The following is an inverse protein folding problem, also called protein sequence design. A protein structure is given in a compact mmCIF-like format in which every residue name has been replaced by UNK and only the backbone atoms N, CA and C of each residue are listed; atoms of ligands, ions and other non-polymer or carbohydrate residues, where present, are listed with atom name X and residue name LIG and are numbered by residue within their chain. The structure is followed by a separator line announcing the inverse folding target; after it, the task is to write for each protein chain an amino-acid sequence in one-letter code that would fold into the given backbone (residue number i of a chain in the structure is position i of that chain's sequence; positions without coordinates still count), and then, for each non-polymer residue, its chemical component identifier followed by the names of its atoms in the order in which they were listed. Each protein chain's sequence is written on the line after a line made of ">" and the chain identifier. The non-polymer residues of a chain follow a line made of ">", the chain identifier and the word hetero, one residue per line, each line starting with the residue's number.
data_IF_188759807525
#
_entry.id   IF_188759807525
#
_cell.length_a   1.000
_cell.length_b   1.000
_cell.length_c   1.000
_cell.angle_alpha   90.00
_cell.angle_beta   90.00
_cell.angle_gamma   90.00
#
_symmetry.space_group_name_H-M   'P 1'
#
loop_
_entity.id
_entity.type
_entity.pdbx_description
1 polymer ?
#
# COMPACT_ATOMS: atom_id res chain seq x y z
N UNK A 1 67.15 9.99 57.30
CA UNK A 1 65.76 9.74 57.26
C UNK A 1 65.53 11.16 56.49
N UNK A 2 64.91 11.08 55.15
CA UNK A 2 64.25 12.68 54.12
C UNK A 2 63.10 11.58 54.06
N UNK A 3 62.09 12.87 54.51
CA UNK A 3 60.74 13.30 54.63
C UNK A 3 60.50 14.57 53.95
N UNK A 4 59.96 15.28 52.67
CA UNK A 4 60.30 15.96 52.41
C UNK A 4 58.62 15.88 52.08
N UNK A 5 58.13 16.75 52.97
CA UNK A 5 56.46 17.76 52.46
C UNK A 5 56.77 18.71 51.32
N UNK A 6 55.79 18.13 50.35
CA UNK A 6 55.05 19.44 49.48
C UNK A 6 53.85 18.87 48.76
N UNK A 7 52.83 19.07 49.87
CA UNK A 7 51.21 19.07 48.31
C UNK A 7 51.21 20.76 48.19
N UNK A 8 51.54 21.27 46.98
CA UNK A 8 50.93 22.04 46.35
C UNK A 8 49.59 22.37 45.87
N UNK A 9 48.51 23.47 46.18
CA UNK A 9 46.91 23.62 45.37
C UNK A 9 47.06 23.34 44.22
N UNK A 10 45.87 23.15 43.74
CA UNK A 10 45.16 23.05 42.68
C UNK A 10 45.67 23.81 41.36
N UNK A 11 44.84 23.01 40.17
CA UNK A 11 44.56 23.33 39.00
C UNK A 11 43.28 22.69 38.67
N UNK A 12 42.05 23.60 38.24
CA UNK A 12 40.75 23.28 37.84
C UNK A 12 40.94 22.59 36.38
N UNK A 13 40.23 21.55 36.21
CA UNK A 13 40.09 21.44 34.88
C UNK A 13 38.54 20.66 34.47
N UNK A 14 37.84 21.71 33.92
CA UNK A 14 36.42 21.64 33.02
C UNK A 14 36.46 21.06 32.27
N UNK A 15 36.16 19.74 32.58
CA UNK A 15 35.65 18.80 31.76
C UNK A 15 34.60 19.16 30.74
N UNK A 16 34.39 19.41 29.35
CA UNK A 16 33.17 19.22 28.94
C UNK A 16 32.69 17.60 28.47
N UNK A 17 31.67 17.61 29.13
CA UNK A 17 30.79 16.19 28.99
C UNK A 17 30.47 16.55 27.52
N UNK A 18 30.63 15.88 26.46
CA UNK A 18 30.39 15.78 25.43
C UNK A 18 29.20 14.33 25.88
N UNK A 19 28.27 14.79 25.56
CA UNK A 19 26.65 14.06 25.53
C UNK A 19 27.03 13.37 23.94
N UNK A 20 27.45 12.46 23.59
CA UNK A 20 27.03 11.76 22.41
C UNK A 20 25.74 11.21 22.44
N UNK A 21 25.23 12.14 21.66
CA UNK A 21 23.36 11.94 21.16
C UNK A 21 23.70 10.79 20.54
N UNK A 22 23.57 9.63 20.47
CA UNK A 22 23.54 8.83 19.67
C UNK A 22 22.17 8.87 18.87
N UNK A 23 22.02 9.32 17.37
CA UNK A 23 21.26 9.32 16.90
C UNK A 23 20.77 7.80 16.73
N UNK A 24 19.54 7.43 16.93
CA UNK A 24 18.85 6.29 17.36
C UNK A 24 18.76 6.11 15.47
N UNK A 25 19.57 5.12 15.30
CA UNK A 25 19.29 4.35 13.69
C UNK A 25 18.19 4.18 13.35
N UNK A 26 16.82 4.77 12.40
CA UNK A 26 15.74 4.75 11.65
C UNK A 26 15.82 3.10 11.69
N UNK A 27 15.26 2.32 12.04
CA UNK A 27 14.80 0.90 11.96
C UNK A 27 14.93 0.40 10.53
N UNK A 28 16.19 0.13 9.48
CA UNK A 28 15.84 -0.67 8.47
C UNK A 28 14.40 -2.00 8.15
N UNK A 29 13.76 -1.97 7.13
CA UNK A 29 13.18 -3.46 6.99
C UNK A 29 14.38 -4.37 7.36
N UNK A 30 13.79 -5.62 7.41
CA UNK A 30 14.47 -6.68 7.37
C UNK A 30 14.55 -7.54 6.01
N UNK A 31 14.25 -6.77 5.28
CA UNK A 31 14.45 -7.34 3.72
C UNK A 31 15.28 -6.35 3.22
N UNK A 32 16.11 -5.28 3.56
CA UNK A 32 16.85 -4.48 3.10
C UNK A 32 18.29 -5.15 2.44
N UNK A 33 18.34 -5.21 1.41
CA UNK A 33 20.02 -5.35 1.13
C UNK A 33 21.20 -4.43 1.07
N UNK A 34 22.33 -5.07 1.58
CA UNK A 34 23.76 -4.22 1.78
C UNK A 34 23.71 -3.09 0.57
N UNK A 35 24.02 -1.60 1.19
CA UNK A 35 24.14 -0.93 -0.29
C UNK A 35 22.44 -0.16 -0.11
N UNK A 36 21.20 -0.57 -0.16
CA UNK A 36 19.63 -0.17 -0.05
C UNK A 36 19.29 0.71 0.89
N UNK A 37 18.83 2.10 0.95
CA UNK A 37 18.39 2.53 1.73
C UNK A 37 16.35 2.64 1.80
N UNK A 38 16.13 2.55 2.95
CA UNK A 38 14.56 2.82 2.78
C UNK A 38 14.36 3.89 4.23
N UNK A 39 13.53 4.60 3.21
CA UNK A 39 12.69 5.23 4.42
C UNK A 39 11.33 5.18 4.86
N UNK A 40 11.32 5.32 5.89
CA UNK A 40 9.99 4.83 7.13
C UNK A 40 8.74 5.98 6.72
N UNK A 41 7.66 5.86 6.72
CA UNK A 41 6.60 6.42 6.41
C UNK A 41 5.89 6.91 7.60
N UNK A 42 5.87 7.95 8.20
CA UNK A 42 5.68 8.03 9.03
C UNK A 42 3.85 8.08 9.90
N UNK A 43 3.30 8.63 8.45
CA UNK A 43 1.84 8.13 8.55
C UNK A 43 1.25 7.20 8.65
N UNK A 44 2.13 6.15 8.18
CA UNK A 44 1.49 4.71 7.95
C UNK A 44 2.17 3.83 9.48
N UNK A 45 3.11 4.45 9.50
CA UNK A 45 3.96 3.92 10.75
C UNK A 45 3.21 4.11 12.43
N UNK A 46 3.70 3.36 13.12
CA UNK A 46 3.16 3.46 14.59
C UNK A 46 3.79 2.29 15.80
N UNK A 47 4.37 2.41 16.76
CA UNK A 47 4.90 2.05 18.05
C UNK A 47 3.91 1.45 18.94
N UNK A 48 2.88 2.16 18.69
CA UNK A 48 1.47 2.71 19.70
C UNK A 48 2.00 3.23 21.19
N UNK A 49 2.96 3.55 21.24
CA UNK A 49 2.70 4.16 22.65
C UNK A 49 1.77 5.20 23.19
N UNK A 50 1.06 5.94 22.32
CA UNK A 50 -0.26 6.72 22.16
C UNK A 50 -1.63 6.00 21.00
N UNK A 51 -2.31 6.39 21.99
CA UNK A 51 -3.74 6.16 20.91
C UNK A 51 -3.59 7.25 19.63
N UNK A 52 -2.90 7.88 18.36
CA UNK A 52 -3.19 8.85 17.34
C UNK A 52 -3.89 8.74 16.77
N UNK A 53 -5.39 9.54 17.22
CA UNK A 53 -6.47 9.41 16.20
C UNK A 53 -6.15 10.91 15.19
N UNK A 54 -4.84 11.25 14.44
CA UNK A 54 -4.73 12.19 13.67
C UNK A 54 -3.98 11.07 12.74
N UNK A 55 -4.06 9.89 12.98
CA UNK A 55 -2.81 9.15 12.31
C UNK A 55 -4.17 7.75 12.08
N UNK A 56 -4.55 7.65 12.84
CA UNK A 56 -5.55 6.24 12.51
C UNK A 56 -6.82 6.90 12.35
N UNK A 57 -7.59 5.98 11.64
CA UNK A 57 -9.29 6.07 11.91
C UNK A 57 -8.75 4.96 12.66
N UNK A 58 -9.68 4.95 14.03
CA UNK A 58 -10.57 4.03 15.05
C UNK A 58 -11.68 3.49 14.95
N UNK A 59 -12.76 4.08 13.98
CA UNK A 59 -14.08 3.64 13.77
C UNK A 59 -14.57 4.33 11.54
N UNK A 60 -14.18 3.42 11.63
CA UNK A 60 -14.71 3.59 9.86
C UNK A 60 -15.65 3.09 9.87
N UNK A 61 -16.07 3.31 7.96
CA UNK A 61 -17.18 2.94 7.54
C UNK A 61 -17.33 1.45 7.97
N UNK A 62 -18.82 1.25 8.40
CA UNK A 62 -19.20 -0.28 8.69
C UNK A 62 -19.10 -1.39 7.46
N UNK A 63 -18.73 -2.53 7.85
CA UNK A 63 -19.00 -3.74 7.26
C UNK A 63 -18.99 -5.10 7.29
N UNK A 64 -19.41 -6.05 6.54
CA UNK A 64 -19.32 -6.98 7.07
C UNK A 64 -20.71 -7.46 8.86
N UNK A 65 -20.57 -7.92 9.64
CA UNK A 65 -21.86 -8.55 10.05
C UNK A 65 -21.74 -8.19 11.76
N UNK A 66 -20.96 -7.20 12.05
CA UNK A 66 -20.51 -5.93 12.61
C UNK A 66 -20.31 -4.50 12.90
N UNK A 67 -20.24 -4.06 13.80
CA UNK A 67 -20.01 -2.31 14.13
C UNK A 67 -18.63 -2.02 14.67
N UNK A 68 -17.39 -0.98 13.93
CA UNK A 68 -16.77 -0.47 14.52
C UNK A 68 -17.13 0.81 15.60
N UNK A 69 -16.44 0.38 16.79
CA UNK A 69 -16.81 1.36 17.67
C UNK A 69 -15.00 1.83 17.93
N UNK A 70 -14.96 2.84 18.35
CA UNK A 70 -13.62 3.73 18.54
C UNK A 70 -12.96 3.33 20.18
N UNK A 71 -14.36 2.76 21.09
CA UNK A 71 -13.29 2.19 22.10
C UNK A 71 -12.92 1.18 22.38
N UNK A 72 -13.71 0.30 21.35
CA UNK A 72 -12.73 -0.94 21.20
C UNK A 72 -11.73 -1.20 20.22
N UNK A 73 -10.62 0.11 20.19
CA UNK A 73 -9.38 0.47 20.05
C UNK A 73 -8.65 1.21 20.96
N UNK A 74 -7.76 0.34 22.07
CA UNK A 74 -7.30 0.70 23.21
C UNK A 74 -5.86 1.12 23.03
N UNK A 75 -5.04 1.56 23.40
CA UNK A 75 -3.72 1.88 23.63
C UNK A 75 -2.85 1.48 25.22
N UNK A 76 -2.18 0.80 25.48
CA UNK A 76 -1.37 0.47 26.76
C UNK A 76 -0.71 -0.07 26.91
N UNK A 77 0.75 0.51 27.46
CA UNK A 77 2.30 -0.23 27.38
C UNK A 77 2.38 -0.72 25.85
N UNK A 78 2.84 0.23 25.50
CA UNK A 78 3.56 0.42 23.78
C UNK A 78 2.72 -1.06 22.96
N UNK A 79 1.38 -0.95 23.05
CA UNK A 79 0.30 -1.88 22.31
C UNK A 79 -0.88 -1.44 22.32
N UNK A 80 -1.31 -1.45 20.46
CA UNK A 80 -2.45 -1.27 20.04
C UNK A 80 -3.71 -2.88 20.56
N UNK A 81 -4.68 -2.58 21.24
CA UNK A 81 -5.42 -4.34 21.25
C UNK A 81 -6.58 -3.52 20.87
N UNK A 82 -7.08 -4.68 19.61
CA UNK A 82 -8.44 -4.32 18.99
C UNK A 82 -9.34 -5.43 19.73
N UNK A 83 -10.46 -5.25 20.04
CA UNK A 83 -10.96 -6.03 21.10
C UNK A 83 -12.62 -6.27 20.10
N UNK A 84 -12.51 -7.26 19.94
CA UNK A 84 -14.53 -7.72 19.61
C UNK A 84 -15.10 -8.04 20.76
N UNK A 85 -16.12 -7.23 20.85
CA UNK A 85 -17.42 -7.67 21.86
C UNK A 85 -18.63 -8.25 21.72
N UNK A 86 -19.40 -8.98 22.55
CA UNK A 86 -21.00 -9.27 22.21
C UNK A 86 -21.74 -8.00 22.72
N UNK A 87 -22.30 -7.68 21.60
CA UNK A 87 -22.94 -6.20 21.94
C UNK A 87 -23.76 -6.19 20.74
N UNK A 88 -25.07 -6.27 21.21
CA UNK A 88 -26.70 -6.17 20.35
C UNK A 88 -26.78 -4.48 20.21
N UNK A 89 -26.89 -4.35 18.97
CA UNK A 89 -26.94 -2.89 18.16
C UNK A 89 -27.68 -3.27 17.16
N UNK A 90 -28.26 -2.04 16.42
CA UNK A 90 -28.51 -1.99 14.97
C UNK A 90 -28.14 -1.06 14.15
N UNK A 91 -27.78 -1.53 13.00
CA UNK A 91 -27.53 -0.24 11.82
C UNK A 91 -28.09 -0.98 10.52
N UNK A 92 -27.73 0.22 9.62
CA UNK A 92 -28.61 -0.23 8.25
C UNK A 92 -27.60 -0.86 8.34
N UNK A 93 -27.94 -1.73 6.86
CA UNK A 93 -27.13 -2.99 6.73
C UNK A 93 -27.71 -3.38 5.39
N UNK A 94 -26.26 -3.41 4.38
CA UNK A 94 -26.49 -3.86 2.89
C UNK A 94 -26.73 -5.44 3.01
N UNK A 95 -28.00 -5.63 2.13
CA UNK A 95 -28.64 -6.71 2.02
C UNK A 95 -27.90 -7.41 0.30
N UNK A 96 -26.97 -7.83 0.57
CA UNK A 96 -26.51 -8.11 -1.17
C UNK A 96 -27.08 -9.26 -1.53
N UNK A 97 -27.71 -10.60 -1.25
CA UNK A 97 -28.94 -11.54 -1.72
C UNK A 97 -29.57 -10.33 -2.36
N UNK A 98 -30.10 -9.67 -1.74
CA UNK A 98 -31.93 -8.59 -2.02
C UNK A 98 -31.36 -7.55 -2.93
N UNK A 99 -30.01 -6.74 -2.68
CA UNK A 99 -29.48 -6.22 -3.15
C UNK A 99 -30.61 -4.82 -3.14
N UNK A 100 -30.46 -4.91 -1.66
CA UNK A 100 -30.65 -3.82 -1.12
C UNK A 100 -30.73 -3.12 0.98
N UNK A 101 -30.83 -1.94 1.32
CA UNK A 101 -30.24 -1.37 2.44
C UNK A 101 -31.65 -1.59 3.33
N UNK A 102 -31.28 -2.64 4.05
CA UNK A 102 -31.76 -2.84 5.15
C UNK A 102 -31.91 -1.78 7.11
N UNK A 103 -33.10 -0.65 6.81
CA UNK A 103 -32.79 -0.28 8.12
C UNK A 103 -32.85 -0.90 9.39
N UNK A 104 -32.23 -0.67 10.37
CA UNK A 104 -32.40 -0.77 12.06
C UNK A 104 -32.13 -2.54 12.07
N UNK A 105 -31.25 -3.15 11.00
CA UNK A 105 -30.79 -4.08 11.17
C UNK A 105 -30.13 -4.84 12.14
N UNK A 106 -30.70 -6.24 12.82
CA UNK A 106 -30.04 -6.41 14.07
C UNK A 106 -28.54 -6.96 14.04
N UNK A 107 -27.63 -6.65 14.98
CA UNK A 107 -26.56 -7.34 14.95
C UNK A 107 -25.78 -7.73 16.31
N UNK A 108 -24.99 -8.09 16.45
CA UNK A 108 -24.67 -9.02 17.71
C UNK A 108 -23.01 -8.87 18.32
N UNK A 109 -22.08 -7.92 17.20
CA UNK A 109 -21.03 -7.91 17.87
C UNK A 109 -20.27 -6.66 17.21
N UNK A 110 -19.55 -5.65 17.81
CA UNK A 110 -18.76 -4.64 18.05
C UNK A 110 -17.34 -5.03 17.75
N UNK A 111 -16.53 -4.24 17.54
CA UNK A 111 -14.80 -4.98 17.21
C UNK A 111 -14.13 -3.67 16.97
N UNK A 112 -13.09 -3.80 17.18
CA UNK A 112 -12.24 -2.49 16.62
C UNK A 112 -11.01 -2.89 15.32
N UNK A 113 -10.84 -1.31 14.68
CA UNK A 113 -10.28 -1.49 14.08
C UNK A 113 -9.25 0.40 13.83
N UNK A 114 -8.31 -0.04 13.44
CA UNK A 114 -7.08 1.25 12.98
C UNK A 114 -6.71 0.81 11.39
N UNK A 115 -7.15 2.53 10.88
CA UNK A 115 -7.04 2.67 9.75
C UNK A 115 -6.54 3.58 9.36
N UNK A 116 -5.38 3.66 8.37
CA UNK A 116 -4.29 5.06 8.42
C UNK A 116 -5.41 6.47 7.28
N UNK A 117 -4.90 7.07 7.78
CA UNK A 117 -5.60 8.00 7.21
C UNK A 117 -4.85 8.43 5.67
N UNK A 118 -3.63 8.22 5.76
CA UNK A 118 -2.82 8.23 4.55
C UNK A 118 -2.92 7.01 4.27
N UNK A 119 -2.73 7.33 2.71
CA UNK A 119 -2.94 5.89 1.94
C UNK A 119 -1.06 5.34 1.36
N UNK A 120 -1.21 4.42 0.21
CA UNK A 120 0.29 4.40 -0.25
C UNK A 120 -0.16 3.28 -0.87
N UNK A 121 1.12 2.52 -1.65
CA UNK A 121 0.70 1.38 -2.17
C UNK A 121 2.20 0.25 -2.52
N UNK A 122 3.57 1.18 -3.02
CA UNK A 122 4.32 0.42 -3.20
C UNK A 122 5.36 0.59 -2.09
N UNK A 123 5.71 -0.37 -1.35
CA UNK A 123 6.89 -0.02 -0.46
C UNK A 123 6.87 -1.62 0.32
N UNK A 124 7.39 -1.56 1.87
CA UNK A 124 8.21 -3.18 3.02
C UNK A 124 6.67 -2.23 3.81
N UNK A 125 5.70 -3.07 4.41
CA UNK A 125 4.86 -2.80 5.47
C UNK A 125 5.08 -3.95 5.98
N UNK A 126 5.18 -3.92 7.78
CA UNK A 126 5.42 -4.90 8.93
C UNK A 126 4.83 -4.42 9.83
N UNK A 127 3.58 -5.21 10.61
CA UNK A 127 3.36 -5.54 12.09
C UNK A 127 3.64 -6.98 12.89
N UNK A 128 3.72 -6.67 14.08
CA UNK A 128 3.91 -7.41 15.01
C UNK A 128 2.62 -7.79 15.83
N UNK A 129 2.44 -8.78 15.34
CA UNK A 129 0.74 -9.06 16.48
C UNK A 129 1.03 -10.25 17.06
N UNK A 130 0.15 -10.23 17.98
CA UNK A 130 -0.34 -11.82 18.73
C UNK A 130 -1.98 -11.97 18.26
N UNK A 131 -2.15 -13.14 18.28
CA UNK A 131 -3.53 -13.12 17.59
C UNK A 131 -4.64 -13.52 18.77
N UNK A 132 -5.71 -13.12 18.67
CA UNK A 132 -6.55 -13.54 19.48
C UNK A 132 -6.64 -14.90 20.11
N UNK A 133 -7.05 -14.87 21.30
CA UNK A 133 -7.39 -16.25 22.46
C UNK A 133 -7.94 -17.19 21.77
N UNK A 134 -9.59 -16.17 21.42
CA UNK A 134 -10.88 -17.15 20.96
C UNK A 134 -10.84 -17.42 19.58
N UNK A 135 -10.81 -19.28 19.42
CA UNK A 135 -10.89 -19.85 18.10
C UNK A 135 -11.85 -20.74 17.62
N UNK A 136 -12.62 -20.98 17.77
CA UNK A 136 -13.08 -20.24 15.88
C UNK A 136 -13.81 -18.90 16.53
N UNK A 137 -14.12 -17.94 15.29
CA UNK A 137 -15.04 -16.97 15.90
C UNK A 137 -14.82 -15.38 15.25
N UNK A 138 -13.04 -15.54 15.49
CA UNK A 138 -12.58 -13.57 15.21
C UNK A 138 -11.44 -14.30 14.13
N UNK A 139 -11.15 -12.99 13.47
CA UNK A 139 -10.17 -13.27 12.43
C UNK A 139 -9.32 -11.85 12.70
N UNK A 140 -8.19 -11.76 13.46
CA UNK A 140 -7.14 -10.49 12.95
C UNK A 140 -6.71 -10.29 12.30
N UNK A 141 -6.44 -9.33 11.21
CA UNK A 141 -5.82 -8.95 10.33
C UNK A 141 -5.20 -7.64 9.99
N UNK A 142 -4.20 -7.58 9.36
CA UNK A 142 -3.38 -6.71 8.64
C UNK A 142 -3.73 -6.72 7.28
N UNK A 143 -3.45 -5.72 6.97
CA UNK A 143 -4.39 -5.61 5.34
C UNK A 143 -4.06 -4.16 4.71
N UNK A 144 -4.60 -3.69 3.52
CA UNK A 144 -4.60 -2.78 2.93
C UNK A 144 -5.72 -2.77 2.04
N UNK A 145 -6.58 -1.36 1.55
CA UNK A 145 -7.66 -1.66 0.93
C UNK A 145 -7.84 -0.32 0.32
N UNK A 146 -8.04 0.31 -1.57
CA UNK A 146 -8.92 1.26 -1.70
C UNK A 146 -9.88 1.41 -1.72
N UNK A 147 -10.72 2.96 -2.03
CA UNK A 147 -11.89 3.25 -2.22
C UNK A 147 -12.40 2.22 -3.40
N UNK A 148 -13.80 2.38 -3.64
CA UNK A 148 -14.00 1.32 -4.82
C UNK A 148 -14.18 2.58 -5.70
N UNK A 149 -13.67 2.53 -7.04
CA UNK A 149 -14.02 3.52 -7.91
C UNK A 149 -14.91 2.96 -9.16
N UNK A 150 -16.29 2.88 -8.93
CA UNK A 150 -17.66 2.28 -9.86
C UNK A 150 -17.34 3.43 -11.46
N UNK A 151 -16.67 4.55 -11.79
CA UNK A 151 -16.76 5.64 -12.87
C UNK A 151 -15.52 4.47 -13.95
N UNK A 152 -15.03 4.18 -13.65
CA UNK A 152 -13.83 3.34 -14.31
C UNK A 152 -14.67 2.04 -14.81
N UNK A 153 -14.92 1.93 -16.12
CA UNK A 153 -15.45 1.15 -16.83
C UNK A 153 -14.93 0.70 -18.05
N UNK A 154 -13.55 1.26 -18.69
CA UNK A 154 -12.97 0.75 -19.40
C UNK A 154 -12.65 -1.09 -19.22
N UNK A 155 -12.45 -1.53 -20.54
CA UNK A 155 -11.36 -3.30 -20.06
C UNK A 155 -10.26 -3.15 -19.72
N UNK A 156 -10.09 -3.65 -18.40
CA UNK A 156 -8.91 -4.02 -17.85
C UNK A 156 -8.84 -2.83 -16.54
N UNK A 157 -9.56 -1.85 -16.55
CA UNK A 157 -9.37 -0.98 -15.67
C UNK A 157 -9.58 -2.06 -14.37
N UNK A 158 -9.09 -1.18 -12.93
CA UNK A 158 -9.09 -1.89 -11.87
C UNK A 158 -9.98 -0.73 -10.94
N UNK A 159 -11.36 -0.63 -10.68
CA UNK A 159 -11.82 -0.33 -9.77
C UNK A 159 -11.62 -0.14 -8.04
N UNK A 160 -11.01 -1.42 -7.69
CA UNK A 160 -10.34 -1.73 -5.98
C UNK A 160 -9.62 -2.44 -6.01
N UNK A 161 -9.30 -2.20 -5.09
CA UNK A 161 -7.15 -2.97 -4.78
C UNK A 161 -7.61 -3.46 -3.20
N UNK A 162 -6.93 -4.23 -2.75
CA UNK A 162 -6.82 -4.58 -1.40
C UNK A 162 -5.85 -6.10 -1.32
N UNK A 163 -4.68 -5.66 -0.80
CA UNK A 163 -3.75 -6.59 -0.05
C UNK A 163 -3.98 -7.09 1.26
N UNK A 164 -4.03 -8.09 1.92
CA UNK A 164 -3.91 -9.09 2.82
C UNK A 164 -2.61 -9.61 3.22
N UNK A 165 -1.61 -8.27 4.04
CA UNK A 165 -0.84 -8.86 4.71
C UNK A 165 -0.92 -10.71 5.22
N UNK A 166 -1.73 -10.41 6.31
CA UNK A 166 -2.64 -11.63 6.76
C UNK A 166 -4.24 -11.64 7.51
N UNK A 167 -4.55 -12.72 7.44
CA UNK A 167 -5.21 -12.38 7.80
C UNK A 167 -5.91 -14.22 9.03
N UNK A 168 -5.60 -13.80 10.23
CA UNK A 168 -5.05 -15.18 11.14
C UNK A 168 -6.44 -15.73 11.62
N UNK A 169 -6.24 -16.94 12.13
CA UNK A 169 -7.75 -17.79 12.60
C UNK A 169 -9.10 -17.74 11.82
N UNK A 170 -9.10 -17.56 10.51
CA UNK A 170 -10.09 -17.56 10.01
C UNK A 170 -10.70 -19.04 9.35
N UNK A 171 -9.44 -20.23 9.01
CA UNK A 171 -10.02 -21.28 8.86
C UNK A 171 -10.20 -22.30 9.54
N UNK A 172 -10.34 -23.20 9.34
CA UNK A 172 -10.83 -24.70 10.14
C UNK A 172 -9.50 -24.93 11.44
N UNK A 173 -8.26 -24.75 10.77
CA UNK A 173 -7.42 -25.17 11.58
C UNK A 173 -6.60 -23.52 11.83
N UNK A 174 -6.67 -23.32 13.27
CA UNK A 174 -5.67 -22.29 14.37
C UNK A 174 -4.50 -21.86 13.28
N UNK A 175 -3.50 -22.93 13.06
CA UNK A 175 -2.48 -22.33 12.27
C UNK A 175 -2.35 -22.22 10.67
N UNK A 176 -3.60 -22.25 10.01
CA UNK A 176 -3.75 -21.75 9.09
C UNK A 176 -3.87 -20.47 8.88
N UNK A 177 -3.17 -19.69 8.16
CA UNK A 177 -2.77 -18.57 8.02
C UNK A 177 -3.44 -17.87 6.64
N UNK A 178 -3.78 -17.21 5.66
CA UNK A 178 -4.02 -16.69 4.69
C UNK A 178 -3.40 -14.89 4.18
N UNK A 179 -3.07 -15.17 3.23
CA UNK A 179 -2.08 -14.30 2.69
C UNK A 179 -2.32 -13.49 1.05
N UNK A 180 -4.02 -12.97 1.51
CA UNK A 180 -4.63 -13.30 0.31
C UNK A 180 -4.81 -11.63 -0.51
N UNK A 181 -5.20 -12.01 -2.02
CA UNK A 181 -5.47 -10.51 -2.88
C UNK A 181 -6.88 -10.83 -2.89
N UNK A 182 -7.03 -8.95 -3.05
CA UNK A 182 -8.86 -8.91 -3.37
C UNK A 182 -9.01 -8.05 -4.39
N UNK A 183 -9.89 -7.98 -5.69
CA UNK A 183 -9.85 -6.89 -6.61
C UNK A 183 -10.91 -6.84 -7.48
N UNK A 184 -11.61 -5.88 -7.77
CA UNK A 184 -12.50 -5.81 -8.74
C UNK A 184 -11.62 -5.16 -9.97
N UNK A 185 -12.05 -5.55 -11.35
CA UNK A 185 -11.14 -5.70 -12.31
C UNK A 185 -12.69 -5.61 -13.40
N UNK A 186 -12.83 -4.66 -14.41
CA UNK A 186 -13.56 -4.66 -15.45
C UNK A 186 -12.97 -5.58 -16.42
N UNK A 187 -14.04 -6.47 -16.89
CA UNK A 187 -13.63 -7.91 -17.74
C UNK A 187 -14.49 -8.05 -18.82
N UNK A 188 -14.25 -7.57 -20.32
CA UNK A 188 -15.55 -7.81 -21.16
C UNK A 188 -16.64 -6.83 -20.82
N UNK A 189 -16.45 -5.56 -20.13
CA UNK A 189 -17.19 -4.64 -20.15
C UNK A 189 -18.28 -4.96 -18.47
N UNK A 190 -17.87 -5.48 -18.05
CA UNK A 190 -18.39 -5.89 -16.52
C UNK A 190 -17.16 -5.80 -16.01
N UNK A 191 -17.74 -5.06 -14.27
CA UNK A 191 -16.95 -5.17 -13.09
C UNK A 191 -16.85 -6.92 -12.61
N UNK A 192 -15.74 -7.57 -12.62
CA UNK A 192 -15.50 -8.73 -12.06
C UNK A 192 -14.85 -8.44 -10.59
N UNK A 193 -14.95 -9.14 -9.83
CA UNK A 193 -14.68 -9.88 -8.45
C UNK A 193 -14.24 -10.63 -8.56
N UNK A 194 -12.57 -10.57 -8.53
CA UNK A 194 -11.41 -11.94 -8.10
C UNK A 194 -10.79 -11.78 -6.89
N UNK A 195 -11.53 -12.81 -6.06
CA UNK A 195 -10.90 -13.57 -4.75
C UNK A 195 -9.99 -14.60 -4.78
N UNK A 196 -9.19 -14.59 -3.29
CA UNK A 196 -8.57 -16.16 -3.34
C UNK A 196 -9.56 -17.10 -3.71
N UNK A 197 -10.77 -17.45 -3.66
CA UNK A 197 -11.57 -18.50 -3.61
C UNK A 197 -11.88 -18.76 -4.80
N UNK A 198 -12.00 -17.34 -5.52
CA UNK A 198 -12.17 -18.06 -7.55
C UNK A 198 -11.25 -17.51 -8.39
N UNK A 199 -10.29 -17.17 -7.75
CA UNK A 199 -8.72 -17.12 -8.77
C UNK A 199 -7.81 -16.89 -7.81
N UNK A 200 -7.64 -18.68 -6.79
CA UNK A 200 -6.41 -18.76 -6.50
C UNK A 200 -4.84 -18.58 -6.93
N UNK A 201 -4.76 -19.24 -8.07
CA UNK A 201 -3.44 -19.05 -8.80
C UNK A 201 -2.87 -17.11 -8.53
N UNK A 202 -3.93 -16.47 -8.85
CA UNK A 202 -3.27 -14.66 -8.84
C UNK A 202 -3.89 -14.62 -7.28
N UNK A 203 -4.63 -14.75 -6.84
CA UNK A 203 -5.32 -14.56 -5.29
C UNK A 203 -5.25 -14.55 -3.77
N UNK A 204 -4.48 -16.07 -4.16
CA UNK A 204 -4.55 -16.66 -2.97
C UNK A 204 -3.11 -17.19 -2.31
N UNK A 205 -3.00 -17.23 -1.18
CA UNK A 205 -1.47 -17.66 -0.36
C UNK A 205 -1.95 -18.02 0.58
N UNK A 206 -2.34 -19.77 0.84
CA UNK A 206 -2.33 -20.51 2.16
C UNK A 206 -0.89 -20.77 3.06
N UNK A 207 -0.91 -20.58 4.14
CA UNK A 207 0.61 -21.21 4.78
C UNK A 207 -0.17 -21.56 5.85
N UNK A 208 0.99 -22.87 6.72
CA UNK A 208 0.85 -23.28 8.03
C UNK A 208 1.64 -22.80 9.01
N UNK A 209 1.18 -22.53 9.77
CA UNK A 209 2.25 -21.29 10.55
C UNK A 209 2.67 -22.51 12.02
N UNK A 210 4.19 -22.59 11.48
CA UNK A 210 4.71 -23.52 12.45
C UNK A 210 4.80 -22.89 13.70
N UNK A 211 3.84 -22.54 14.27
CA UNK A 211 2.98 -21.85 15.39
C UNK A 211 1.99 -21.53 15.72
N UNK A 212 1.54 -21.57 17.23
CA UNK A 212 0.20 -20.99 17.28
C UNK A 212 0.13 -19.45 17.62
N UNK A 213 -0.34 -18.47 16.60
CA UNK A 213 -0.45 -17.26 16.50
C UNK A 213 -1.17 -16.86 17.44
N UNK A 214 -1.41 -17.51 18.39
CA UNK A 214 -2.47 -16.62 19.38
C UNK A 214 -1.33 -16.35 20.67
N UNK A 215 -0.35 -17.45 20.73
CA UNK A 215 0.31 -17.44 21.64
C UNK A 215 1.56 -16.52 22.07
N UNK A 216 2.00 -16.21 21.10
CA UNK A 216 3.30 -14.72 20.88
C UNK A 216 3.33 -14.21 19.76
N UNK A 217 3.41 -12.72 20.15
CA UNK A 217 3.69 -12.05 18.80
C UNK A 217 4.59 -12.49 18.01
N UNK A 218 4.18 -12.30 16.61
CA UNK A 218 5.21 -12.88 15.44
C UNK A 218 4.59 -11.33 14.13
N UNK A 219 5.89 -11.48 13.44
CA UNK A 219 5.84 -10.43 12.28
C UNK A 219 5.24 -10.93 11.29
N UNK A 220 4.49 -10.17 10.64
CA UNK A 220 3.55 -10.15 9.65
C UNK A 220 3.63 -9.13 8.39
N UNK A 221 4.27 -9.32 7.08
CA UNK A 221 5.06 -8.20 6.30
C UNK A 221 5.00 -8.69 4.86
N UNK A 222 4.78 -7.99 3.89
CA UNK A 222 4.29 -7.64 2.74
C UNK A 222 5.44 -6.91 1.88
N UNK A 223 6.29 -7.11 0.81
CA UNK A 223 7.05 -6.23 0.19
C UNK A 223 6.29 -5.99 -1.09
N UNK A 224 5.39 -4.75 -1.18
CA UNK A 224 4.35 -4.39 -2.54
C UNK A 224 5.42 -3.55 -3.17
N UNK A 225 6.03 -4.12 -4.71
CA UNK A 225 6.47 -3.22 -5.63
C UNK A 225 5.83 -3.04 -6.95
N UNK A 226 6.05 -2.54 -8.04
CA UNK A 226 4.94 -2.14 -9.13
C UNK A 226 4.86 -4.05 -9.74
N UNK A 227 5.79 -4.61 -9.88
CA UNK A 227 5.96 -5.95 -10.78
C UNK A 227 5.58 -7.30 -9.64
N UNK A 228 5.61 -6.82 -8.61
CA UNK A 228 5.70 -8.26 -7.94
C UNK A 228 5.11 -7.80 -6.34
N UNK A 229 4.61 -8.76 -5.57
CA UNK A 229 3.74 -9.07 -3.94
C UNK A 229 4.50 -10.31 -3.52
N UNK A 230 5.27 -9.86 -2.33
CA UNK A 230 5.92 -10.97 -1.67
C UNK A 230 5.92 -10.88 -0.06
N UNK A 231 5.16 -12.03 0.90
CA UNK A 231 4.65 -11.79 1.98
C UNK A 231 5.49 -12.51 2.71
N UNK A 232 5.87 -12.35 3.92
CA UNK A 232 6.70 -13.07 4.75
C UNK A 232 6.14 -12.76 6.35
N UNK A 233 6.43 -14.22 7.02
CA UNK A 233 5.78 -14.57 8.48
C UNK A 233 8.08 -14.79 9.44
N UNK A 234 7.90 -13.86 10.11
CA UNK A 234 8.78 -13.60 11.24
C UNK A 234 10.07 -13.90 9.80
N UNK A 235 10.32 -13.14 9.02
CA UNK A 235 11.25 -12.98 8.03
C UNK A 235 10.87 -14.30 7.15
N UNK A 236 10.65 -15.55 7.16
CA UNK A 236 10.34 -16.48 6.38
C UNK A 236 9.29 -15.70 4.76
N UNK A 237 9.54 -16.08 3.54
CA UNK A 237 8.77 -15.85 2.31
C UNK A 237 7.96 -16.52 2.67
N UNK A 238 6.02 -16.39 2.80
CA UNK A 238 5.30 -17.52 2.90
C UNK A 238 4.47 -17.15 1.41
N UNK A 239 4.25 -16.29 0.63
CA UNK A 239 3.66 -15.80 -0.83
C UNK A 239 4.13 -15.41 -1.50
N UNK A 240 3.88 -15.19 -2.23
CA UNK A 240 4.26 -14.90 -4.07
C UNK A 240 3.15 -14.88 -4.72
N UNK A 241 2.96 -13.25 -5.84
CA UNK A 241 2.37 -13.24 -6.66
C UNK A 241 2.77 -11.93 -7.71
N UNK A 242 2.72 -11.82 -9.25
CA UNK A 242 2.43 -11.03 -9.86
C UNK A 242 1.60 -9.44 -9.49
N UNK A 243 2.57 -8.63 -9.32
CA UNK A 243 1.47 -6.88 -8.94
C UNK A 243 0.70 -6.85 -10.06
N UNK A 244 -0.76 -6.99 -10.66
CA UNK A 244 -1.72 -7.44 -11.78
C UNK A 244 -2.39 -5.81 -11.39
N UNK A 245 -2.61 -5.93 -10.05
CA UNK A 245 -4.23 -5.21 -10.26
C UNK A 245 -4.30 -4.38 -8.83
N UNK A 246 -2.76 -4.37 -8.15
CA UNK A 246 -3.02 -3.61 -6.97
C UNK A 246 -1.93 -2.38 -6.45
N UNK A 247 -2.26 -1.73 -7.95
CA UNK A 247 -1.76 -0.11 -7.48
C UNK A 247 -2.53 0.81 -6.87
N UNK A 248 -3.43 0.86 -6.83
CA UNK A 248 -4.68 2.10 -6.61
C UNK A 248 -4.01 2.48 -5.36
N UNK A 249 -3.82 3.35 -4.58
CA UNK A 249 -3.69 4.15 -3.07
C UNK A 249 -4.85 3.64 -2.23
N UNK A 250 -4.17 2.91 -1.23
CA UNK A 250 -4.45 2.01 -0.03
C UNK A 250 -4.28 1.94 1.26
N UNK A 251 -5.38 2.35 1.96
CA UNK A 251 -5.21 2.72 3.58
C UNK A 251 -4.70 1.57 4.14
N UNK A 252 -3.97 1.73 4.91
CA UNK A 252 -3.20 0.44 6.09
C UNK A 252 -4.06 0.12 7.31
N UNK A 253 -4.41 -0.78 7.40
CA UNK A 253 -5.05 -1.72 8.49
C UNK A 253 -4.74 -2.22 8.97
N UNK A 254 -5.40 -2.23 10.59
CA UNK A 254 -5.59 -3.49 11.10
C UNK A 254 -6.65 -3.69 12.27
N UNK A 255 -7.16 -5.02 12.06
CA UNK A 255 -8.76 -4.80 12.34
C UNK A 255 -8.67 -6.50 12.74
N UNK A 256 -9.68 -6.53 13.80
CA UNK A 256 -10.44 -7.95 14.20
C UNK A 256 -11.77 -8.15 13.71
N UNK A 257 -11.78 -8.87 12.59
CA UNK A 257 -13.16 -8.96 12.05
C UNK A 257 -13.83 -10.38 12.28
N UNK A 258 -15.29 -10.76 12.85
CA UNK A 258 -15.48 -11.85 12.97
C UNK A 258 -15.81 -12.67 12.04
N UNK A 259 -16.08 -13.82 12.62
CA UNK A 259 -15.98 -15.67 11.75
C UNK A 259 -16.86 -16.38 11.74
N UNK A 260 -16.90 -17.66 11.14
CA UNK A 260 -18.11 -18.81 11.70
C UNK A 260 -16.93 -19.04 13.27
N UNK A 261 -17.95 -19.32 13.85
CA UNK A 261 -19.25 -20.50 13.75
C UNK A 261 -20.32 -19.03 13.96
N UNK A 262 -20.11 -17.89 14.06
CA UNK A 262 -20.89 -16.20 13.89
C UNK A 262 -21.47 -15.68 12.51
N UNK A 263 -20.73 -15.87 11.35
CA UNK A 263 -20.86 -15.65 10.45
C UNK A 263 -21.16 -16.74 9.33
N UNK A 264 -22.54 -16.24 7.98
CA UNK A 264 -22.64 -17.41 7.32
C UNK A 264 -22.16 -16.45 5.98
N UNK A 265 -21.66 -16.69 4.71
CA UNK A 265 -20.95 -16.14 3.75
C UNK A 265 -22.25 -16.67 2.50
N UNK A 266 -22.94 -15.19 1.85
CA UNK A 266 -23.43 -15.32 0.97
C UNK A 266 -23.53 -14.67 -0.08
N UNK A 267 -23.66 -14.11 -1.18
CA UNK A 267 -23.93 -13.00 -2.35
C UNK A 267 -22.76 -12.38 -2.12
N UNK A 268 -21.40 -12.67 -1.73
CA UNK A 268 -20.15 -11.93 -1.35
C UNK A 268 -19.99 -11.12 -0.34
N UNK A 269 -20.71 -11.64 0.42
CA UNK A 269 -20.58 -10.70 1.77
C UNK A 269 -21.04 -11.84 2.79
N UNK A 270 -20.78 -11.32 4.84
CA UNK A 270 -21.16 -11.74 5.67
C UNK A 270 -22.60 -11.54 6.07
N UNK A 271 -22.95 -12.40 6.31
CA UNK A 271 -24.51 -12.31 6.84
C UNK A 271 -24.55 -12.90 9.03
N UNK A 272 -25.44 -12.66 9.87
CA UNK A 272 -24.88 -12.82 10.72
C UNK A 272 -25.30 -14.43 11.14
N UNK A 273 -24.96 -15.65 11.77
CA UNK A 273 -25.69 -16.85 12.23
C UNK A 273 -26.48 -16.72 13.51
N UNK A 274 -27.13 -17.98 13.70
CA UNK A 274 -27.86 -18.05 14.64
C UNK A 274 -27.25 -18.26 15.98
N UNK A 275 -25.73 -18.39 15.86
CA UNK A 275 -24.92 -18.12 17.27
C UNK A 275 -24.37 -17.14 17.62
N UNK A 276 -24.94 -16.32 18.48
CA UNK A 276 -24.74 -14.88 19.42
C UNK A 276 -23.91 -15.29 21.11
N UNK A 277 -23.65 -16.21 21.07
CA UNK A 277 -22.60 -16.44 21.88
C UNK A 277 -21.93 -15.34 22.55
N UNK A 278 -22.40 -15.18 23.64
CA UNK A 278 -21.06 -14.24 24.71
C UNK A 278 -19.61 -14.91 24.94
N UNK A 279 -20.01 -16.42 25.05
CA UNK A 279 -18.66 -17.28 25.08
C UNK A 279 -17.46 -17.02 24.84
N UNK A 280 -16.18 -17.30 25.45
CA UNK A 280 -15.01 -16.68 24.64
C UNK A 280 -15.14 -14.93 24.25
N UNK A 281 -16.10 -14.10 24.68
CA UNK A 281 -16.13 -12.77 24.09
C UNK A 281 -15.82 -11.89 25.53
N UNK A 282 -15.26 -10.66 25.97
CA UNK A 282 -14.38 -9.92 24.85
C UNK A 282 -13.22 -10.72 24.84
N UNK A 283 -12.87 -10.89 23.54
CA UNK A 283 -11.34 -10.64 23.06
C UNK A 283 -10.53 -10.25 22.58
N UNK A 284 -9.46 -10.10 22.09
CA UNK A 284 -8.52 -8.87 21.66
C UNK A 284 -7.74 -9.33 20.60
N UNK A 285 -6.94 -9.30 20.19
CA UNK A 285 -5.77 -9.29 18.81
C UNK A 285 -4.84 -7.92 19.92
N UNK A 286 -3.55 -7.90 19.63
CA UNK A 286 -2.91 -7.25 20.06
C UNK A 286 -1.27 -6.48 18.74
N UNK A 287 -1.06 -5.63 18.93
CA UNK A 287 -0.04 -5.24 17.65
C UNK A 287 0.85 -4.32 18.52
N UNK A 288 2.05 -4.86 18.29
CA UNK A 288 3.59 -4.14 19.22
C UNK A 288 3.56 -2.82 17.90
N UNK A 289 4.20 -2.42 17.25
CA UNK A 289 4.07 -1.97 15.77
C UNK A 289 3.46 -2.13 14.35
N UNK A 290 3.44 -1.51 14.12
CA UNK A 290 3.03 -1.11 12.99
C UNK A 290 4.24 -0.49 12.00
N UNK A 291 5.03 -1.09 11.04
CA UNK A 291 6.07 0.42 10.29
C UNK A 291 5.71 -0.26 8.68
N UNK A 292 6.51 1.20 7.95
CA UNK A 292 5.81 0.86 6.21
C UNK A 292 7.49 1.61 5.62
N UNK A 293 7.98 1.47 4.83
CA UNK A 293 8.91 1.87 4.39
C UNK A 293 9.07 1.93 3.04
N UNK A 294 9.53 3.05 2.07
CA UNK A 294 9.64 2.74 0.96
C UNK A 294 11.22 2.94 0.68
N UNK A 295 11.79 2.23 -0.61
CA UNK A 295 13.14 2.19 -1.10
C UNK A 295 13.28 3.68 -1.48
N UNK A 296 14.34 3.87 -1.36
CA UNK A 296 15.11 5.11 -2.36
C UNK A 296 15.72 4.18 -3.60
N UNK A 297 15.20 5.07 -4.62
CA UNK A 297 15.61 4.72 -6.15
C UNK A 297 15.37 2.90 -6.66
N UNK A 298 14.28 2.63 -5.57
CA UNK A 298 13.60 1.74 -6.87
C UNK A 298 12.89 1.98 -7.57
N UNK A 299 12.14 1.26 -8.12
CA UNK A 299 11.25 1.56 -9.53
C UNK A 299 10.19 1.91 -8.79
N UNK A 300 9.20 2.96 -7.68
CA UNK A 300 8.97 2.80 -6.96
C UNK A 300 8.09 4.36 -7.62
N UNK A 301 7.00 4.50 -8.00
CA UNK A 301 5.72 5.68 -8.46
C UNK A 301 5.73 6.04 -6.80
N UNK A 302 6.22 7.64 -6.86
CA UNK A 302 5.92 8.57 -6.00
C UNK A 302 5.29 7.94 -4.85
N UNK A 303 5.83 7.74 -3.43
CA UNK A 303 5.40 8.68 -2.67
C UNK A 303 6.51 9.65 -1.77
N UNK A 304 5.49 10.37 -2.21
CA UNK A 304 5.91 12.49 -1.88
C UNK A 304 4.56 13.12 -0.86
N UNK A 305 4.70 11.89 0.58
CA UNK A 305 3.57 12.86 1.62
C UNK A 305 3.73 14.16 1.70
N UNK A 306 2.93 14.78 1.21
CA UNK A 306 2.44 15.88 1.42
C UNK A 306 0.86 16.29 0.94
N UNK A 307 -0.36 16.43 1.72
CA UNK A 307 -0.16 17.87 2.21
C UNK A 307 -1.56 17.86 3.20
N UNK A 308 -2.00 19.51 4.02
CA UNK A 308 -2.66 19.52 4.41
C UNK A 308 -4.01 19.30 4.61
N UNK A 309 -4.49 19.61 5.62
CA UNK A 309 -6.32 19.67 5.89
C UNK A 309 -6.41 21.63 5.92
N UNK A 310 -7.32 21.98 4.94
CA UNK A 310 -8.79 22.78 5.21
C UNK A 310 -8.56 23.89 4.77
N UNK A 311 -9.45 24.02 3.56
CA UNK A 311 -10.37 25.10 3.66
C UNK A 311 -10.32 26.37 2.42
N UNK A 312 -11.18 26.59 2.01
CA UNK A 312 -11.82 27.86 1.04
C UNK A 312 -11.27 28.57 0.25
N UNK A 313 -11.36 28.51 -1.62
CA UNK A 313 -11.41 29.87 -1.97
C UNK A 313 -10.81 30.19 -3.30
N UNK A 314 -11.66 30.42 -4.43
CA UNK A 314 -11.71 29.68 -5.82
C UNK A 314 -10.39 30.66 -6.52
N UNK A 315 -10.16 30.05 -7.25
CA UNK A 315 -9.49 31.14 -8.98
C UNK A 315 -9.46 29.76 -10.09
N UNK A 316 -9.55 30.26 -11.39
CA UNK A 316 -9.57 29.52 -12.65
C UNK A 316 -8.41 30.12 -13.40
N UNK A 317 -7.08 28.52 -13.19
CA UNK A 317 -6.73 28.36 -14.03
C UNK A 317 -5.89 27.32 -13.76
N UNK A 318 -5.54 26.67 -14.43
CA UNK A 318 -4.50 25.41 -15.11
C UNK A 318 -3.76 24.65 -13.79
N UNK A 319 -4.78 24.52 -12.43
CA UNK A 319 -3.93 23.81 -11.55
C UNK A 319 -4.04 22.14 -11.64
N UNK A 320 -3.26 21.69 -11.43
CA UNK A 320 -3.25 20.10 -11.40
C UNK A 320 -3.09 19.86 -10.36
N UNK A 321 -3.85 18.45 -9.76
CA UNK A 321 -4.34 18.47 -8.57
C UNK A 321 -2.86 17.80 -7.61
N UNK A 322 -2.45 17.70 -6.89
CA UNK A 322 -1.28 17.40 -5.82
C UNK A 322 -1.64 15.57 -5.90
N UNK A 323 -2.64 15.26 -6.88
CA UNK A 323 -2.76 13.34 -6.73
C UNK A 323 -2.15 12.97 -8.33
N UNK A 324 -2.09 11.70 -8.23
CA UNK A 324 -1.95 11.38 -9.90
C UNK A 324 -2.99 11.66 -11.03
N UNK A 325 -2.43 12.15 -11.82
CA UNK A 325 -2.83 12.47 -13.15
C UNK A 325 -2.17 11.60 -14.52
N UNK A 326 -3.59 11.17 -15.00
CA UNK A 326 -3.11 10.10 -15.65
C UNK A 326 -2.71 10.89 -17.36
N UNK A 327 -1.79 10.14 -17.83
CA UNK A 327 -1.60 10.25 -19.50
C UNK A 327 -2.61 10.66 -20.14
N UNK A 328 -2.89 11.13 -21.04
CA UNK A 328 -3.68 11.18 -21.76
C UNK A 328 -3.23 11.66 -23.30
N UNK A 329 -2.29 11.95 -23.62
CA UNK A 329 -1.41 12.15 -24.92
C UNK A 329 0.05 12.19 -24.79
N UNK A 330 0.66 11.76 -26.38
CA UNK A 330 1.59 12.47 -26.43
C UNK A 330 1.50 13.42 -27.62
N UNK A 331 2.78 14.49 -28.18
CA UNK A 331 2.88 15.16 -29.21
C UNK A 331 4.32 14.68 -29.62
N UNK A 332 4.58 15.25 -30.60
CA UNK A 332 5.83 15.44 -30.94
C UNK A 332 5.96 16.72 -32.24
N UNK A 333 6.53 17.40 -32.19
CA UNK A 333 6.49 18.88 -33.38
C UNK A 333 7.87 19.03 -33.45
N UNK A 334 8.54 19.07 -34.77
CA UNK A 334 7.75 19.01 -35.87
C UNK A 334 7.42 17.51 -36.38
N UNK A 335 6.03 17.23 -37.04
CA UNK A 335 5.92 15.56 -37.65
C UNK A 335 6.76 15.41 -38.53
N UNK A 336 7.67 16.47 -39.17
CA UNK A 336 8.80 15.93 -40.30
C UNK A 336 9.66 16.64 -40.01
N UNK A 337 11.25 16.35 -40.34
CA UNK A 337 12.59 16.82 -40.13
C UNK A 337 13.34 16.98 -41.42
N UNK A 338 13.85 17.75 -42.08
CA UNK A 338 14.87 17.00 -42.92
C UNK A 338 16.45 17.60 -42.34
N UNK A 339 17.68 16.62 -42.45
CA UNK A 339 18.98 16.81 -42.03
C UNK A 339 19.71 16.24 -42.75
N UNK A 340 21.25 16.93 -42.61
CA UNK A 340 22.25 16.69 -43.89
C UNK A 340 22.85 15.56 -43.41
N UNK A 341 23.48 14.60 -44.14
CA UNK A 341 24.48 13.43 -43.16
C UNK A 341 25.55 13.49 -41.76
N UNK A 342 25.28 13.44 -40.16
CA UNK A 342 26.00 13.55 -39.48
C UNK A 342 25.32 14.29 -39.03
N UNK A 343 24.35 15.27 -39.37
CA UNK A 343 23.48 15.90 -38.10
C UNK A 343 22.81 15.57 -37.45
N UNK A 344 22.30 15.93 -36.16
CA UNK A 344 21.69 16.46 -34.80
C UNK A 344 20.32 16.81 -34.40
N UNK A 345 19.15 16.27 -33.95
CA UNK A 345 18.33 17.02 -33.73
C UNK A 345 18.24 16.75 -32.62
N UNK A 346 17.20 17.20 -31.41
CA UNK A 346 16.30 16.90 -30.42
C UNK A 346 14.94 16.95 -30.78
N UNK A 347 14.10 16.31 -30.31
CA UNK A 347 12.93 15.82 -30.99
C UNK A 347 12.35 16.96 -29.59
N UNK A 348 11.49 17.93 -30.03
CA UNK A 348 10.01 18.40 -28.85
C UNK A 348 9.06 17.49 -28.54
N UNK A 349 8.95 16.77 -27.23
CA UNK A 349 7.99 15.66 -27.19
C UNK A 349 7.33 16.56 -26.01
N UNK A 350 6.14 16.42 -25.88
CA UNK A 350 5.42 17.17 -25.07
C UNK A 350 4.04 15.55 -24.67
N UNK A 351 3.96 15.20 -23.46
CA UNK A 351 3.09 14.73 -22.72
C UNK A 351 2.04 15.02 -22.27
N UNK A 352 0.52 14.99 -22.34
CA UNK A 352 -0.48 15.25 -22.12
C UNK A 352 -1.69 14.67 -21.08
N UNK A 353 -2.06 15.28 -20.26
CA UNK A 353 -2.33 16.64 -19.99
C UNK A 353 -0.95 17.11 -19.49
N UNK A 354 -0.41 18.32 -19.53
CA UNK A 354 0.84 19.10 -19.36
C UNK A 354 1.18 19.04 -17.40
N UNK A 355 0.27 18.72 -16.68
CA UNK A 355 0.87 17.94 -14.98
C UNK A 355 0.80 16.13 -14.99
N UNK A 356 0.74 15.29 -16.02
CA UNK A 356 0.95 14.10 -16.28
C UNK A 356 1.62 13.53 -15.14
N UNK A 357 1.56 12.63 -13.85
CA UNK A 357 2.40 12.48 -13.20
C UNK A 357 3.49 11.86 -13.52
N UNK A 358 3.25 10.83 -14.52
CA UNK A 358 4.24 10.35 -15.31
C UNK A 358 4.61 10.93 -16.69
N UNK A 359 5.88 11.60 -16.95
CA UNK A 359 6.21 12.28 -18.48
C UNK A 359 7.30 10.93 -18.94
N UNK A 360 7.16 9.99 -18.34
CA UNK A 360 8.77 9.54 -19.21
C UNK A 360 8.40 9.00 -20.27
N UNK A 361 9.09 8.88 -21.38
CA UNK A 361 9.07 8.40 -22.76
C UNK A 361 9.76 7.10 -23.00
N UNK A 362 9.71 6.71 -24.23
CA UNK A 362 10.52 5.89 -25.00
C UNK A 362 11.13 5.97 -26.51
N UNK A 363 11.47 6.21 -26.97
CA UNK A 363 12.19 6.02 -28.29
C UNK A 363 12.66 5.35 -29.32
N UNK A 364 11.72 5.04 -30.52
CA UNK A 364 12.60 3.87 -31.30
C UNK A 364 12.37 4.31 -32.54
N UNK A 365 13.17 4.22 -33.43
CA UNK A 365 13.65 4.26 -35.21
C UNK A 365 12.92 2.99 -35.83
N UNK A 366 12.30 3.41 -37.02
CA UNK A 366 12.03 2.34 -38.33
C UNK A 366 13.59 1.54 -38.58
N UNK A 367 14.26 2.84 -38.72
CA UNK A 367 15.58 2.08 -39.50
C UNK A 367 16.84 3.10 -39.18
N UNK A 368 17.54 2.20 -38.24
CA UNK A 368 18.73 2.75 -37.43
C UNK A 368 19.97 2.63 -38.50
N UNK A 369 19.65 2.32 -40.01
CA UNK A 369 20.74 2.37 -40.96
C UNK A 369 20.81 4.40 -41.64
N UNK A 370 19.28 4.48 -41.14
CA UNK A 370 19.18 5.92 -42.38
C UNK A 370 19.57 7.13 -40.80
N UNK A 371 18.75 6.82 -39.54
CA UNK A 371 18.81 7.62 -38.58
C UNK A 371 18.49 6.84 -37.36
N UNK A 372 19.50 7.57 -36.37
CA UNK A 372 19.38 6.76 -34.71
C UNK A 372 18.46 8.11 -33.77
N UNK A 373 17.95 7.03 -32.90
CA UNK A 373 17.45 8.18 -31.37
C UNK A 373 18.00 7.34 -30.12
N UNK A 374 18.40 8.64 -29.29
CA UNK A 374 19.02 8.05 -27.93
C UNK A 374 17.37 8.31 -27.12
N UNK A 375 18.04 7.71 -25.75
CA UNK A 375 16.81 7.75 -24.92
C UNK A 375 16.38 9.12 -24.22
N UNK A 376 17.17 10.00 -24.54
CA UNK A 376 16.58 11.89 -24.75
C UNK A 376 16.09 12.11 -25.34
N UNK A 377 15.81 11.14 -26.79
CA UNK A 377 15.04 11.94 -27.71
C UNK A 377 16.11 12.84 -29.05
N UNK A 378 17.43 12.13 -28.78
CA UNK A 378 18.66 13.04 -29.86
C UNK A 378 18.13 12.31 -30.74
N UNK A 379 17.94 12.68 -32.37
CA UNK A 379 18.01 12.20 -33.44
C UNK A 379 19.35 12.11 -33.97
N UNK A 380 20.33 11.25 -34.94
CA UNK A 380 21.63 11.17 -35.49
C UNK A 380 21.47 11.17 -36.82
N UNK A 381 21.62 11.64 -37.85
CA UNK A 381 21.49 11.39 -39.40
C UNK A 381 22.61 10.70 -40.23
N UNK A 382 22.32 9.47 -40.30
CA UNK A 382 23.48 8.65 -40.57
C UNK A 382 23.70 8.60 -42.35
N UNK A 383 22.71 7.94 -43.13
CA UNK A 383 22.44 7.49 -44.49
C UNK A 383 21.39 8.34 -45.00
N UNK A 384 21.36 8.96 -46.63
CA UNK A 384 19.95 9.07 -47.39
C UNK A 384 18.96 8.18 -47.35
N UNK A 385 17.89 8.70 -47.02
CA UNK A 385 16.95 7.99 -46.90
C UNK A 385 15.84 8.37 -46.08
N UNK A 386 15.11 7.66 -45.22
CA UNK A 386 13.98 8.28 -44.92
C UNK A 386 13.89 7.45 -43.32
N UNK A 387 13.69 7.47 -42.15
CA UNK A 387 13.43 6.89 -41.75
C UNK A 387 11.98 7.33 -40.23
N UNK A 388 11.61 6.75 -39.63
CA UNK A 388 10.01 7.14 -38.55
C UNK A 388 10.75 6.48 -37.16
N UNK A 389 10.79 8.06 -36.66
CA UNK A 389 10.94 7.95 -34.88
C UNK A 389 9.69 7.63 -34.25
N UNK A 390 9.25 6.98 -33.20
CA UNK A 390 8.09 6.80 -32.59
C UNK A 390 8.65 7.17 -31.30
N UNK A 391 7.83 7.70 -30.53
CA UNK A 391 7.27 8.10 -29.13
C UNK A 391 6.69 7.37 -28.70
N UNK A 392 6.82 6.71 -27.50
CA UNK A 392 5.69 6.10 -26.65
C UNK A 392 5.54 6.57 -25.46
N UNK A 393 4.54 6.60 -24.52
CA UNK A 393 4.57 6.91 -22.86
C UNK A 393 4.45 5.52 -22.16
N UNK A 394 5.69 5.30 -21.58
CA UNK A 394 5.56 4.35 -20.21
C UNK A 394 4.24 3.42 -19.76
N UNK A 395 3.35 4.96 -19.38
CA UNK A 395 2.17 4.11 -18.60
C UNK A 395 0.80 4.37 -19.95
N UNK A 396 0.44 2.76 -20.06
CA UNK A 396 -0.75 2.78 -20.69
C UNK A 396 -0.72 3.30 -22.53
N UNK A 397 0.58 3.46 -23.15
CA UNK A 397 1.11 2.73 -24.92
C UNK A 397 0.68 4.17 -25.39
N UNK A 398 0.28 5.19 -25.42
CA UNK A 398 0.32 6.41 -26.09
C UNK A 398 1.46 6.14 -26.57
N UNK A 399 1.45 6.77 -28.33
CA UNK A 399 2.69 7.18 -29.25
C UNK A 399 1.79 8.48 -30.11
N UNK A 400 3.35 9.28 -30.81
CA UNK A 400 3.10 9.86 -31.56
C UNK A 400 5.02 9.44 -32.73
N UNK A 401 4.44 10.44 -33.46
CA UNK A 401 5.82 9.90 -34.67
C UNK A 401 6.69 11.28 -35.63
N UNK A 402 7.48 11.32 -35.55
CA UNK A 402 8.23 12.22 -36.74
C UNK A 402 9.04 11.57 -37.80
N UNK A 403 9.15 11.91 -39.11
CA UNK A 403 9.22 11.55 -39.96
C UNK A 403 10.26 11.86 -40.03
N UNK A 404 11.54 11.61 -40.42
CA UNK A 404 13.19 12.37 -40.78
C UNK A 404 13.64 11.67 -42.06
N UNK A 405 14.07 12.82 -42.66
CA UNK A 405 14.60 12.53 -44.04
C UNK A 405 16.01 13.05 -44.09
N UNK A 406 16.67 12.32 -44.51
CA UNK A 406 18.28 12.86 -44.59
C UNK A 406 19.02 12.47 -46.12
N UNK A 407 19.22 13.84 -46.30
CA UNK A 407 19.52 14.31 -48.25
C UNK A 407 21.11 13.71 -48.06
#
# INVERSE_FOLDING_TARGET
>A
MKINKQVTLLSAVAGLALTSVAAQANPQPHIAKPGETWILQEKRSDEFDVKDATKWNFQTENYGVWSWRNENATVSNGKLKLTTKRETHNRTFWDGCNQQQVANYPLYYTSGVAKSRATGNYGYYEARIKGANTFPGVSPAFWMYSTIDRTLTENGDVQYSEIDVVELTQKGNVRESDHDLHNIVVKNGSPIWMRPGSAPETNHNGYHLPFDPRNDFHTYGVNVTKDDITWYVDGVQVGYKKNLYWHRQMNLTLSQGLRAPHTEWRCNQFYPSANKSAEGFPTSMEVDYVRTWVKVGGNTGGDTGGDTGGNTGGDNSNSCPDTWVAVTGVNITPQTKTLSKGQSVTLNTNVLPACATNKNVVYSTSNKNVATVTNEGVVKAKNKGSATITVKTKNKGKTDTVMITVN
#
